data_IF_638867634816
#
_entry.id   IF_638867634816
#
_cell.length_a   1.000
_cell.length_b   1.000
_cell.length_c   1.000
_cell.angle_alpha   90.00
_cell.angle_beta   90.00
_cell.angle_gamma   90.00
#
_symmetry.space_group_name_H-M   'P 1'
#
loop_
_entity.id
_entity.type
_entity.pdbx_description
1 polymer ?
#
# COMPACT_ATOMS: atom_id res chain seq x y z
N UNK A 1 -10.05 8.13 1.05
CA UNK A 1 -9.35 7.12 0.89
C UNK A 1 -8.56 6.13 1.85
N UNK A 2 -8.36 6.62 3.12
CA UNK A 2 -7.87 5.24 4.60
C UNK A 2 -8.90 4.68 4.80
N UNK A 3 -10.38 5.18 5.18
CA UNK A 3 -11.36 4.73 5.66
C UNK A 3 -12.19 3.97 4.41
N UNK A 4 -11.90 3.66 3.42
CA UNK A 4 -12.25 2.77 2.47
C UNK A 4 -13.26 1.28 2.53
N UNK A 5 -14.06 1.68 2.48
CA UNK A 5 -14.88 0.05 2.41
C UNK A 5 -14.26 -1.47 1.91
N UNK A 6 -14.04 -1.58 2.95
CA UNK A 6 -13.48 -2.92 2.54
C UNK A 6 -13.92 -3.73 1.30
N UNK A 7 -15.35 -3.48 1.11
CA UNK A 7 -16.23 -4.03 -0.35
C UNK A 7 -15.16 -3.17 -1.52
N UNK A 8 -14.91 -2.64 -1.62
CA UNK A 8 -13.94 -2.07 -3.14
C UNK A 8 -12.65 -2.48 -3.27
N UNK A 9 -11.63 -3.19 -2.22
CA UNK A 9 -10.91 -4.05 -2.38
C UNK A 9 -11.06 -5.57 -3.22
N UNK A 10 -12.59 -5.98 -2.70
CA UNK A 10 -12.97 -6.97 -3.33
C UNK A 10 -13.70 -7.02 -4.48
N UNK A 11 -14.13 -5.74 -4.98
CA UNK A 11 -13.76 -5.39 -6.60
C UNK A 11 -13.27 -5.33 -7.35
N UNK A 12 -11.71 -4.67 -6.25
CA UNK A 12 -10.67 -4.25 -7.41
C UNK A 12 -9.63 -5.76 -7.33
N UNK A 13 -9.74 -6.48 -6.37
CA UNK A 13 -9.23 -8.32 -6.24
C UNK A 13 -10.14 -8.69 -7.11
N UNK A 14 -11.77 -8.59 -7.44
CA UNK A 14 -12.43 -10.02 -8.62
C UNK A 14 -11.56 -9.14 -9.94
N UNK A 15 -11.52 -7.92 -9.68
CA UNK A 15 -11.29 -7.22 -11.65
C UNK A 15 -9.93 -7.99 -11.85
N UNK A 16 -8.94 -7.89 -11.06
CA UNK A 16 -7.83 -8.32 -11.11
C UNK A 16 -7.54 -9.71 -11.56
N UNK A 17 -8.63 -11.28 -10.90
CA UNK A 17 -8.61 -11.88 -11.12
C UNK A 17 -10.09 -12.30 -12.06
N UNK A 18 -10.65 -11.24 -12.53
CA UNK A 18 -11.03 -11.95 -13.72
C UNK A 18 -10.09 -11.31 -15.08
N UNK A 19 -9.29 -10.44 -15.52
CA UNK A 19 -8.14 -9.61 -15.96
C UNK A 19 -7.35 -11.41 -16.09
N UNK A 20 -7.03 -12.01 -15.19
CA UNK A 20 -5.85 -12.89 -15.05
C UNK A 20 -6.66 -14.00 -15.79
N UNK A 21 -8.00 -14.08 -15.57
CA UNK A 21 -8.71 -15.54 -16.27
C UNK A 21 -8.92 -15.37 -17.62
N UNK A 22 -9.00 -14.06 -17.61
CA UNK A 22 -9.25 -13.75 -19.24
C UNK A 22 -7.87 -14.31 -20.15
N UNK A 23 -7.24 -13.65 -19.25
CA UNK A 23 -5.82 -13.73 -19.91
C UNK A 23 -5.13 -15.14 -21.06
N UNK A 24 -5.86 -16.56 -20.18
CA UNK A 24 -6.16 -17.21 -20.35
C UNK A 24 -6.14 -17.72 -22.22
N UNK A 25 -6.95 -16.83 -23.03
CA UNK A 25 -7.02 -16.28 -24.33
C UNK A 25 -6.17 -15.21 -24.96
N UNK A 26 -5.29 -15.80 -25.47
CA UNK A 26 -3.75 -14.48 -25.51
C UNK A 26 -4.06 -13.70 -26.96
N UNK A 27 -5.57 -13.45 -27.23
CA UNK A 27 -5.88 -12.28 -28.14
C UNK A 27 -5.21 -10.99 -27.31
N UNK A 28 -4.72 -10.08 -28.53
CA UNK A 28 -4.18 -8.75 -28.14
C UNK A 28 -5.18 -7.91 -27.06
N UNK A 29 -6.51 -8.34 -27.29
CA UNK A 29 -7.23 -7.52 -26.76
C UNK A 29 -7.46 -7.27 -25.72
N UNK A 30 -7.55 -8.71 -24.90
CA UNK A 30 -7.87 -9.63 -23.39
C UNK A 30 -6.34 -9.00 -22.85
N UNK A 31 -5.28 -8.78 -23.35
CA UNK A 31 -3.95 -8.67 -22.72
C UNK A 31 -3.65 -7.14 -22.52
N UNK A 32 -4.41 -6.17 -23.31
CA UNK A 32 -4.52 -4.68 -23.24
C UNK A 32 -5.63 -4.88 -21.76
N UNK A 33 -6.83 -5.30 -22.16
CA UNK A 33 -7.73 -5.31 -20.56
C UNK A 33 -6.93 -6.19 -19.37
N UNK A 34 -6.37 -7.29 -19.70
CA UNK A 34 -5.84 -7.69 -18.28
C UNK A 34 -4.56 -6.62 -17.72
N UNK A 35 -3.80 -5.78 -18.51
CA UNK A 35 -3.19 -4.88 -18.28
C UNK A 35 -3.64 -3.63 -17.55
N UNK A 36 -4.83 -3.29 -18.32
CA UNK A 36 -5.78 -2.12 -17.91
C UNK A 36 -5.91 -2.53 -16.47
N UNK A 37 -6.43 -3.79 -16.29
CA UNK A 37 -6.96 -4.07 -14.66
C UNK A 37 -6.18 -4.48 -13.53
N UNK A 38 -4.71 -5.06 -14.22
CA UNK A 38 -3.49 -5.00 -13.15
C UNK A 38 -3.29 -3.81 -12.87
N UNK A 39 -2.53 -2.56 -13.71
CA UNK A 39 -2.16 -1.73 -13.53
C UNK A 39 -3.13 -0.33 -12.64
N UNK A 40 -4.55 -0.37 -12.91
CA UNK A 40 -5.73 -0.08 -12.30
C UNK A 40 -5.79 -0.32 -10.41
N UNK A 41 -5.88 -1.85 -10.36
CA UNK A 41 -5.37 -2.52 -8.94
C UNK A 41 -4.46 -2.05 -8.41
N UNK A 42 -3.15 -2.01 -9.33
CA UNK A 42 -1.98 -1.87 -8.38
C UNK A 42 -2.21 -0.50 -7.83
N UNK A 43 -2.31 0.57 -8.63
CA UNK A 43 -2.47 1.60 -8.41
C UNK A 43 -3.32 2.19 -7.63
N UNK A 44 -4.89 1.95 -7.41
CA UNK A 44 -6.00 1.74 -6.34
C UNK A 44 -5.17 1.18 -4.95
N UNK A 45 -4.64 -0.16 -4.90
CA UNK A 45 -3.95 -0.39 -3.82
C UNK A 45 -2.81 0.55 -3.35
N UNK A 46 -2.00 1.02 -3.89
CA UNK A 46 -0.82 1.91 -3.91
C UNK A 46 -1.57 3.18 -3.03
N UNK A 47 -2.33 3.66 -3.81
CA UNK A 47 -3.05 5.18 -3.54
C UNK A 47 -3.83 5.02 -1.86
N UNK A 48 -4.66 3.26 -1.77
CA UNK A 48 -4.76 3.30 -0.13
C UNK A 48 -3.68 2.84 0.94
N UNK A 49 -2.79 2.74 0.27
CA UNK A 49 -1.47 2.06 1.21
C UNK A 49 -1.06 3.71 1.33
N UNK A 50 -1.06 4.29 0.41
CA UNK A 50 -0.48 5.98 0.20
C UNK A 50 -1.55 7.20 1.93
N UNK A 51 -2.59 6.65 1.32
CA UNK A 51 -3.77 7.42 2.41
C UNK A 51 -3.40 6.76 3.72
N UNK A 52 -3.06 5.97 3.93
CA UNK A 52 -3.13 5.54 5.44
C UNK A 52 -1.83 5.98 5.76
N UNK A 53 -0.49 6.04 5.06
CA UNK A 53 0.63 6.56 5.67
C UNK A 53 0.50 7.74 5.88
N UNK A 54 -0.12 8.72 4.99
CA UNK A 54 -0.13 9.85 5.14
C UNK A 54 -1.04 10.64 6.55
N UNK A 55 -2.23 9.60 6.52
CA UNK A 55 -3.38 9.67 7.21
C UNK A 55 -2.51 9.88 9.33
N UNK A 56 -2.03 8.64 9.01
CA UNK A 56 -1.03 8.52 10.21
C UNK A 56 0.34 9.40 10.49
N UNK A 57 0.77 10.08 9.67
CA UNK A 57 1.65 10.95 9.80
C UNK A 57 0.82 12.38 10.09
N UNK A 58 -0.18 12.67 9.19
CA UNK A 58 -0.76 14.03 9.77
C UNK A 58 -1.82 14.04 11.27
N UNK A 59 -2.02 12.89 11.67
CA UNK A 59 -2.61 12.44 13.19
C UNK A 59 -1.11 12.39 14.20
N UNK A 60 0.08 12.05 13.57
CA UNK A 60 0.93 11.66 14.56
C UNK A 60 1.18 13.09 14.64
N UNK A 61 1.74 14.37 14.02
CA UNK A 61 1.98 15.75 13.95
C UNK A 61 1.18 16.40 14.68
N UNK A 62 -0.39 16.26 14.37
CA UNK A 62 -1.26 16.82 15.27
C UNK A 62 -1.14 16.61 16.29
N UNK A 63 -0.80 15.40 17.05
CA UNK A 63 -0.62 15.04 18.54
C UNK A 63 0.67 14.76 19.18
N UNK A 64 1.42 15.91 18.08
CA UNK A 64 3.26 15.96 19.12
C UNK A 64 3.92 14.32 19.17
N UNK A 65 3.22 13.38 18.37
CA UNK A 65 3.75 11.81 18.43
C UNK A 65 5.31 12.28 17.66
N UNK A 66 6.45 11.18 18.32
CA UNK A 66 7.45 11.73 17.26
C UNK A 66 7.07 10.78 15.93
N UNK A 67 7.95 11.32 14.81
CA UNK A 67 7.75 10.90 13.63
C UNK A 67 9.35 10.85 13.02
N UNK A 68 9.61 9.55 12.25
CA UNK A 68 10.29 8.95 11.57
C UNK A 68 10.78 9.89 10.13
N UNK A 69 11.49 10.06 9.97
CA UNK A 69 12.05 10.70 8.72
C UNK A 69 10.99 10.70 7.27
N UNK A 70 10.48 11.42 6.59
CA UNK A 70 9.50 11.62 5.45
C UNK A 70 9.66 10.67 4.31
N UNK A 71 9.67 9.72 4.14
CA UNK A 71 9.89 8.66 3.35
C UNK A 71 8.83 8.65 1.82
N UNK A 72 8.19 9.70 2.18
CA UNK A 72 7.03 9.93 0.78
C UNK A 72 7.62 9.37 -1.11
N UNK A 73 9.11 9.96 -1.04
CA UNK A 73 9.56 9.33 -2.47
C UNK A 73 9.29 8.10 -2.84
N UNK A 74 9.36 7.22 -1.97
CA UNK A 74 9.05 5.47 -1.89
C UNK A 74 7.81 5.05 -2.35
N UNK A 75 6.42 6.07 -2.35
CA UNK A 75 5.82 5.99 -2.99
C UNK A 75 5.14 6.34 -4.47
N UNK A 76 6.03 7.14 -4.46
CA UNK A 76 6.05 7.74 -6.18
C UNK A 76 7.10 6.67 -6.80
N UNK A 77 8.49 6.17 -6.48
CA UNK A 77 8.64 4.62 -7.14
C UNK A 77 7.80 3.32 -7.32
N UNK A 78 6.96 3.24 -6.24
CA UNK A 78 6.09 2.70 -6.43
C UNK A 78 5.15 2.78 -7.72
N UNK A 79 4.75 4.04 -7.26
CA UNK A 79 3.86 4.34 -8.49
C UNK A 79 4.67 4.48 -10.19
N UNK A 80 5.94 4.67 -10.28
CA UNK A 80 6.62 4.53 -11.28
C UNK A 80 6.59 3.02 -11.93
N UNK A 81 6.75 2.22 -10.53
CA UNK A 81 6.84 0.63 -10.90
C UNK A 81 5.85 -0.45 -11.62
N UNK A 82 4.81 0.68 -11.09
CA UNK A 82 3.58 0.32 -11.69
C UNK A 82 3.29 0.60 -12.99
N UNK A 83 4.02 1.29 -13.99
CA UNK A 83 3.85 1.92 -14.99
C UNK A 83 4.28 1.26 -16.11
N UNK A 84 5.41 0.18 -15.05
CA UNK A 84 6.34 -0.62 -16.26
C UNK A 84 6.00 -2.02 -16.13
N UNK A 85 4.75 -2.35 -15.35
CA UNK A 85 4.35 -3.59 -14.84
C UNK A 85 4.00 -4.45 -16.14
N UNK A 86 3.42 -3.83 -16.98
CA UNK A 86 2.77 -4.30 -18.38
C UNK A 86 4.05 -4.42 -19.68
N UNK A 87 4.87 -4.76 -19.53
CA UNK A 87 6.49 -4.84 -19.82
C UNK A 87 6.79 -6.68 -19.50
N UNK A 88 5.95 -6.85 -18.59
CA UNK A 88 6.00 -8.58 -18.13
C UNK A 88 5.16 -9.49 -18.61
N UNK A 89 3.62 -8.25 -18.90
CA UNK A 89 2.95 -9.36 -20.21
C UNK A 89 2.84 -9.39 -21.37
N UNK A 90 4.33 -8.86 -21.73
CA UNK A 90 4.46 -8.22 -22.85
C UNK A 90 5.36 -10.09 -23.18
N UNK A 91 4.84 -10.69 -24.88
CA UNK A 91 6.24 -11.94 -25.48
C UNK A 91 7.61 -10.91 -25.82
N UNK A 92 8.26 -11.16 -24.98
CA UNK A 92 9.53 -10.72 -25.39
C UNK A 92 10.29 -11.84 -25.85
N UNK A 93 11.23 -10.97 -27.21
CA UNK A 93 12.22 -11.67 -27.78
C UNK A 93 13.04 -12.85 -26.24
N UNK A 94 13.35 -13.72 -26.42
CA UNK A 94 14.46 -14.79 -25.47
C UNK A 94 15.75 -13.62 -25.15
N UNK A 95 16.01 -12.95 -26.49
CA UNK A 95 17.23 -11.91 -25.28
C UNK A 95 17.23 -11.15 -24.92
N UNK A 96 15.29 -10.46 -24.27
CA UNK A 96 14.67 -9.69 -23.46
C UNK A 96 13.83 -10.81 -22.32
N UNK A 97 14.54 -11.47 -22.14
CA UNK A 97 14.16 -12.73 -20.99
C UNK A 97 14.20 -12.04 -19.95
N UNK A 98 15.25 -11.57 -19.62
CA UNK A 98 16.31 -11.53 -18.42
C UNK A 98 15.93 -9.58 -18.42
N UNK A 99 15.40 -8.92 -18.93
CA UNK A 99 14.43 -7.83 -18.98
C UNK A 99 13.17 -7.51 -17.90
N UNK A 100 12.48 -8.72 -18.59
CA UNK A 100 11.16 -9.14 -18.22
C UNK A 100 11.62 -9.38 -16.75
N UNK A 101 12.44 -10.68 -16.16
CA UNK A 101 12.61 -11.03 -15.29
C UNK A 101 12.70 -9.84 -13.97
N UNK A 102 14.10 -9.15 -14.45
CA UNK A 102 14.77 -7.80 -13.83
C UNK A 102 13.11 -7.01 -13.11
N UNK A 103 12.60 -6.75 -14.55
CA UNK A 103 11.28 -5.59 -14.03
C UNK A 103 10.40 -6.52 -13.04
N UNK A 104 10.48 -7.37 -13.41
CA UNK A 104 9.49 -8.57 -12.46
C UNK A 104 10.09 -8.09 -11.03
N UNK A 105 11.48 -8.57 -10.79
CA UNK A 105 11.78 -8.94 -9.27
C UNK A 105 12.06 -6.65 -8.93
N UNK A 106 12.29 -6.43 -9.25
CA UNK A 106 12.90 -4.55 -9.18
C UNK A 106 11.38 -3.70 -8.87
N UNK A 107 9.80 -4.53 -9.16
CA UNK A 107 9.21 -3.68 -8.86
C UNK A 107 8.39 -3.91 -7.93
N UNK A 108 8.27 -4.64 -7.46
CA UNK A 108 8.20 -5.54 -5.79
C UNK A 108 8.95 -4.85 -5.14
N UNK A 109 10.08 -4.69 -4.73
CA UNK A 109 10.76 -3.90 -3.55
C UNK A 109 9.87 -2.76 -3.14
N UNK A 110 10.03 -1.60 -4.46
CA UNK A 110 8.89 -0.48 -3.82
C UNK A 110 7.68 -0.47 -3.28
N UNK A 111 6.95 -1.47 -3.70
CA UNK A 111 6.13 -1.89 -3.29
C UNK A 111 5.81 -2.35 -2.07
N UNK A 112 6.44 -3.09 -1.35
CA UNK A 112 6.91 -4.11 0.01
C UNK A 112 7.31 -2.73 0.80
N UNK A 113 8.16 -1.82 0.27
CA UNK A 113 8.66 -0.98 1.32
C UNK A 113 7.78 0.21 1.31
N UNK A 114 6.37 0.73 0.81
CA UNK A 114 6.02 1.44 0.72
C UNK A 114 4.40 0.93 1.95
N UNK A 115 4.15 -0.46 1.96
CA UNK A 115 3.21 -1.12 2.76
C UNK A 115 4.03 -1.31 4.32
N UNK A 116 5.49 -1.54 4.40
CA UNK A 116 6.22 -1.46 5.58
C UNK A 116 6.16 0.12 6.24
N UNK A 117 5.77 1.39 5.35
CA UNK A 117 5.93 2.52 5.85
C UNK A 117 4.67 3.28 6.11
N UNK A 118 3.56 2.67 5.51
CA UNK A 118 2.44 2.58 5.67
C UNK A 118 1.91 1.96 7.28
N UNK A 119 2.23 0.58 7.59
CA UNK A 119 2.06 -0.14 8.35
C UNK A 119 2.66 0.58 9.85
N UNK A 120 4.47 1.01 9.45
CA UNK A 120 5.03 1.75 10.71
C UNK A 120 4.55 3.01 11.49
N UNK A 121 3.56 3.84 10.01
CA UNK A 121 3.46 4.96 10.44
C UNK A 121 1.78 4.51 10.95
N UNK A 122 1.26 3.74 10.63
CA UNK A 122 -0.02 3.23 11.48
C UNK A 122 0.19 3.20 12.76
N UNK A 123 1.46 2.00 13.53
CA UNK A 123 1.81 2.07 14.74
C UNK A 123 2.18 3.18 15.60
N UNK A 124 3.28 4.22 15.00
CA UNK A 124 3.23 5.06 15.39
C UNK A 124 2.27 5.85 15.75
N UNK A 125 1.18 6.13 14.82
CA UNK A 125 0.31 6.68 15.21
C UNK A 125 -0.28 6.37 15.88
N UNK A 126 -0.54 5.35 16.72
CA UNK A 126 -1.50 4.54 17.66
C UNK A 126 -0.69 4.49 18.95
N UNK A 127 0.10 5.57 19.12
CA UNK A 127 1.32 5.58 20.10
C UNK A 127 1.94 4.59 20.86
N UNK A 128 2.54 3.63 19.52
CA UNK A 128 3.63 2.86 19.95
C UNK A 128 4.80 3.99 19.79
N UNK A 129 5.87 3.82 20.26
CA UNK A 129 7.13 4.29 19.99
C UNK A 129 7.79 3.96 18.77
N UNK A 130 8.77 4.90 17.90
CA UNK A 130 9.10 4.87 16.75
C UNK A 130 10.13 3.83 16.74
N UNK A 131 11.19 3.84 17.56
CA UNK A 131 11.80 2.11 18.01
C UNK A 131 10.95 1.25 18.89
N UNK A 132 10.49 0.13 17.44
CA UNK A 132 9.42 -0.55 17.25
C UNK A 132 9.64 -1.81 18.55
N UNK A 133 8.65 -2.26 19.31
CA UNK A 133 8.10 -3.55 19.32
C UNK A 133 7.97 -4.68 17.95
N UNK A 134 8.96 -5.04 17.47
CA UNK A 134 8.75 -5.61 15.81
C UNK A 134 7.22 -6.48 15.55
N UNK A 135 6.73 -7.12 16.65
CA UNK A 135 5.82 -7.97 16.72
C UNK A 135 4.47 -7.01 15.75
N UNK A 136 4.31 -6.01 16.34
CA UNK A 136 3.09 -5.16 16.15
C UNK A 136 2.92 -4.24 14.67
N UNK A 137 4.14 -3.79 14.29
CA UNK A 137 5.00 -3.73 12.63
C UNK A 137 4.57 -4.60 11.52
N UNK A 138 4.72 -6.07 11.62
CA UNK A 138 4.79 -6.69 11.24
C UNK A 138 3.60 -7.38 10.90
N UNK A 139 2.97 -7.57 12.00
CA UNK A 139 1.54 -7.70 12.07
C UNK A 139 0.26 -6.90 11.04
N UNK A 140 0.67 -5.79 11.21
CA UNK A 140 0.15 -4.79 10.70
C UNK A 140 0.68 -4.52 9.05
N UNK A 141 1.89 -5.20 8.96
CA UNK A 141 2.24 -4.79 7.37
C UNK A 141 1.62 -6.08 7.10
N UNK A 142 1.43 -7.73 7.41
CA UNK A 142 0.98 -8.35 6.90
C UNK A 142 -0.46 -8.13 6.99
N UNK A 143 -1.39 -7.63 7.62
CA UNK A 143 -2.48 -6.86 7.28
C UNK A 143 -2.68 -6.30 5.97
N UNK A 144 -1.69 -5.09 5.95
CA UNK A 144 -1.58 -3.95 4.86
C UNK A 144 -1.24 -4.85 3.52
N UNK A 145 -0.58 -5.58 3.70
CA UNK A 145 0.02 -6.49 2.22
C UNK A 145 -1.07 -7.63 1.46
N UNK A 146 -1.93 -8.14 2.97
CA UNK A 146 -2.76 -8.68 2.51
C UNK A 146 -4.20 -7.85 2.31
N UNK A 147 -3.88 -6.96 1.70
CA UNK A 147 -5.36 -5.79 1.74
C UNK A 147 -6.58 -5.87 1.62
N UNK A 148 -6.96 -7.19 1.39
CA UNK A 148 -8.37 -7.70 1.48
C UNK A 148 -9.26 -8.28 2.77
N UNK A 149 -8.13 -8.89 3.35
CA UNK A 149 -8.42 -9.59 4.89
C UNK A 149 -8.20 -7.74 5.61
N UNK A 150 -6.84 -7.61 5.85
CA UNK A 150 -6.11 -6.18 6.54
C UNK A 150 -7.00 -5.26 6.51
N UNK A 151 -7.84 -4.99 5.23
CA UNK A 151 -9.17 -3.38 5.50
C UNK A 151 -10.32 -3.52 6.46
N UNK A 152 -10.63 -4.69 6.81
CA UNK A 152 -11.70 -5.05 7.55
C UNK A 152 -11.18 -4.95 9.39
N UNK A 153 -9.99 -5.41 9.58
CA UNK A 153 -9.30 -4.91 10.99
C UNK A 153 -8.38 -3.77 10.81
N UNK A 154 -7.70 -2.97 9.92
CA UNK A 154 -7.16 -2.18 10.37
C UNK A 154 -8.55 -0.94 9.84
N UNK A 155 -9.89 -0.51 9.30
CA UNK A 155 -10.32 0.13 8.96
C UNK A 155 -10.76 0.30 10.96
N UNK A 156 -11.33 -0.21 11.84
CA UNK A 156 -11.60 0.38 12.98
C UNK A 156 -10.49 1.15 13.80
N UNK A 157 -9.42 0.56 13.38
CA UNK A 157 -8.06 0.89 14.35
C UNK A 157 -7.93 2.72 13.12
N UNK A 158 -8.07 2.97 12.25
CA UNK A 158 -7.48 3.80 11.37
C UNK A 158 -8.73 4.91 12.27
N UNK A 159 -9.84 4.79 11.71
CA UNK A 159 -11.02 5.10 12.40
C UNK A 159 -10.39 5.73 13.81
N UNK A 160 -10.56 4.70 14.80
CA UNK A 160 -9.71 5.31 16.40
C UNK A 160 -8.45 6.00 16.31
N UNK A 161 -7.61 6.00 15.65
CA UNK A 161 -6.37 7.12 15.39
C UNK A 161 -6.80 8.32 14.85
N UNK A 162 -7.96 8.68 13.84
CA UNK A 162 -8.12 9.75 13.37
C UNK A 162 -9.44 10.28 14.30
N UNK A 163 -10.61 9.34 15.48
CA UNK A 163 -11.20 10.08 16.23
C UNK A 163 -10.93 10.17 18.07
N UNK A 164 -8.81 9.96 17.68
CA UNK A 164 -8.65 10.39 18.98
C UNK A 164 -8.58 11.70 19.07
N UNK A 165 -8.80 12.11 21.00
CA UNK A 165 -8.29 13.66 20.95
C UNK A 165 -6.83 13.96 21.17
N UNK A 166 -6.80 15.17 20.84
CA UNK A 166 -5.49 15.56 20.68
C UNK A 166 -4.89 15.79 22.07
N UNK A 167 -3.57 15.24 21.94
CA UNK A 167 -2.97 14.83 23.64
C UNK A 167 -2.99 16.08 23.94
N UNK A 168 -3.70 16.38 25.75
CA UNK A 168 -3.93 17.23 26.26
C UNK A 168 -1.75 18.29 26.86
N UNK A 169 -2.37 19.22 26.66
CA UNK A 169 -0.65 19.64 27.22
C UNK A 169 -0.68 19.77 28.01
N UNK A 170 0.70 18.71 28.50
CA UNK A 170 1.38 18.70 29.85
C UNK A 170 1.30 20.15 30.56
N UNK A 171 0.16 20.09 31.40
CA UNK A 171 -0.03 20.70 32.89
C UNK A 171 1.06 21.41 32.73
N UNK A 172 1.52 22.58 32.72
CA UNK A 172 3.05 23.31 33.16
C UNK A 172 2.78 23.57 34.80
N UNK A 173 3.04 22.89 35.79
CA UNK A 173 2.51 23.37 36.92
C UNK A 173 4.12 24.11 37.31
N UNK A 174 4.05 25.03 36.70
CA UNK A 174 4.44 26.29 37.34
C UNK A 174 4.51 27.40 38.09
#
# INVERSE_FOLDING_TARGET
>A
MAQLHPAWLLLVTLLAFAGQMASVSATPQIIILASVCVLGAMSFLLGWTYAIYRVARDVSAKNNIEQGPNRSWVFRLAAVAILVLPIGLLDLPPVLAGLRDLVGGVVVLPFFASYWLAAGALVTAEGHPVRYPTNKAVGTFLLVFYSFIGAWYLRPRIRAVLEAPPAEEPVRLD
#
